data_IF_924953119587
#
_entry.id   IF_924953119587
#
_cell.length_a   1.000
_cell.length_b   1.000
_cell.length_c   1.000
_cell.angle_alpha   90.00
_cell.angle_beta   90.00
_cell.angle_gamma   90.00
#
_symmetry.space_group_name_H-M   'P 1'
#
loop_
_entity.id
_entity.type
_entity.pdbx_description
1 polymer ?
#
# COMPACT_ATOMS: atom_id res chain seq x y z
N UNK A 1 -5.42 1.38 8.66
CA UNK A 1 -5.26 0.19 7.35
C UNK A 1 -4.23 0.44 6.29
N UNK A 2 -3.35 0.17 6.02
CA UNK A 2 -2.39 0.25 4.83
C UNK A 2 -2.60 -0.64 3.65
N UNK A 3 -2.44 -0.03 2.91
CA UNK A 3 -2.82 -0.37 1.57
C UNK A 3 -1.95 -1.51 0.44
N UNK A 4 -1.99 -2.06 -0.60
CA UNK A 4 -0.89 -3.25 -1.19
C UNK A 4 -0.06 -2.13 -1.94
N UNK A 5 0.87 -2.77 -2.26
CA UNK A 5 2.13 -2.14 -3.38
C UNK A 5 0.97 -1.99 -4.61
N UNK A 6 1.26 -0.36 -5.05
CA UNK A 6 0.63 0.08 -5.97
C UNK A 6 -0.68 0.04 -6.67
N UNK A 7 -1.34 0.19 -5.07
CA UNK A 7 -2.75 1.03 -4.87
C UNK A 7 -2.32 1.68 -4.10
N UNK A 8 -4.09 2.31 -3.88
CA UNK A 8 -4.41 3.44 -2.69
C UNK A 8 -5.25 2.81 -1.78
N UNK A 9 -5.29 3.56 -0.87
CA UNK A 9 -6.38 3.37 0.33
C UNK A 9 -7.73 3.34 -0.10
N UNK A 10 -8.34 4.34 -0.77
CA UNK A 10 -9.58 4.17 -1.57
C UNK A 10 -9.88 2.77 -2.65
N UNK A 11 -9.15 2.02 -2.83
CA UNK A 11 -9.20 0.63 -3.59
C UNK A 11 -9.51 0.01 -2.51
N UNK A 12 -9.68 0.07 -1.16
CA UNK A 12 -9.98 -0.78 0.21
C UNK A 12 -11.47 0.22 0.33
N UNK A 13 -12.00 0.61 0.14
CA UNK A 13 -13.27 1.91 0.58
C UNK A 13 -14.53 0.70 1.37
N UNK A 14 -14.85 0.34 -0.41
CA UNK A 14 -15.94 -0.53 0.28
C UNK A 14 -15.63 -1.72 1.32
N UNK A 15 -14.75 -2.07 1.67
CA UNK A 15 -14.27 -3.20 2.79
C UNK A 15 -14.60 -2.02 3.74
N UNK A 16 -13.92 -0.77 4.01
CA UNK A 16 -13.87 -0.27 5.28
C UNK A 16 -15.31 -0.37 5.26
N UNK A 17 -16.66 0.58 4.32
CA UNK A 17 -17.96 0.60 4.22
C UNK A 17 -18.80 -0.52 5.22
N UNK A 18 -18.32 -1.60 4.71
CA UNK A 18 -19.01 -2.91 5.41
C UNK A 18 -18.41 -2.71 7.27
N UNK A 19 -17.21 -2.69 7.10
CA UNK A 19 -16.44 -2.47 8.54
C UNK A 19 -16.97 -1.41 9.33
N UNK A 20 -17.44 0.24 8.74
CA UNK A 20 -17.89 1.01 9.54
C UNK A 20 -18.29 1.42 10.72
N UNK A 21 -19.32 0.07 10.91
CA UNK A 21 -20.07 -0.25 12.25
C UNK A 21 -19.59 -0.77 13.73
N UNK A 22 -18.24 -1.34 13.06
CA UNK A 22 -17.94 -2.20 14.42
C UNK A 22 -16.53 -1.27 14.34
N UNK A 23 -15.47 -0.18 13.38
CA UNK A 23 -14.37 0.50 13.79
C UNK A 23 -14.06 1.63 13.64
N UNK A 24 -13.77 2.27 14.04
CA UNK A 24 -13.39 3.51 13.40
C UNK A 24 -11.92 3.44 12.64
N UNK A 25 -11.93 3.38 11.25
CA UNK A 25 -10.90 3.40 10.14
C UNK A 25 -10.25 4.47 9.60
N UNK A 26 -9.48 4.14 10.26
CA UNK A 26 -8.25 5.48 9.62
C UNK A 26 -7.26 4.29 8.52
N UNK A 27 -7.11 4.68 7.03
CA UNK A 27 -6.75 4.36 6.29
C UNK A 27 -5.51 5.63 5.70
N UNK A 28 -4.42 4.92 5.35
CA UNK A 28 -3.25 6.06 5.00
C UNK A 28 -2.74 5.60 3.74
N UNK A 29 -2.67 6.57 2.70
CA UNK A 29 -1.91 6.10 1.53
C UNK A 29 -0.39 5.79 1.91
N UNK A 30 0.71 5.27 1.57
CA UNK A 30 1.81 4.90 1.74
C UNK A 30 2.74 5.71 0.66
N UNK A 31 3.65 6.02 1.08
CA UNK A 31 4.91 7.51 0.44
C UNK A 31 5.05 6.65 -1.17
N UNK A 32 4.56 7.81 -2.20
CA UNK A 32 4.60 7.45 -3.36
C UNK A 32 3.25 6.74 -3.81
N UNK A 33 2.00 6.78 -3.27
CA UNK A 33 1.50 6.14 -3.64
C UNK A 33 -0.25 6.91 -3.20
N UNK A 34 -1.65 6.95 -4.16
CA UNK A 34 -2.18 7.53 -4.08
C UNK A 34 -2.61 9.36 -3.87
N UNK A 35 -3.60 9.88 -2.74
CA UNK A 35 -2.81 11.24 -2.41
C UNK A 35 -1.72 11.61 -1.89
N UNK A 36 -1.03 10.46 -1.29
CA UNK A 36 0.30 11.07 -0.40
C UNK A 36 1.02 11.85 -1.27
N UNK A 37 1.31 13.17 -0.77
CA UNK A 37 2.93 14.15 -1.52
C UNK A 37 4.34 13.64 -0.93
N UNK A 38 4.31 12.33 -0.21
CA UNK A 38 5.70 12.60 0.65
C UNK A 38 6.20 11.61 -0.64
N UNK A 39 7.31 11.56 -1.31
CA UNK A 39 8.35 11.04 -2.28
C UNK A 39 8.46 9.89 -1.69
N UNK A 40 8.63 8.73 -2.98
CA UNK A 40 8.49 7.61 -2.79
C UNK A 40 9.84 7.47 -1.91
N UNK A 41 11.15 8.06 -2.35
CA UNK A 41 12.34 8.10 -1.75
C UNK A 41 13.01 6.68 -2.18
N UNK A 42 13.09 7.19 -3.63
CA UNK A 42 12.95 5.58 -4.45
C UNK A 42 14.98 5.57 -4.28
N UNK A 43 15.59 6.34 -4.21
CA UNK A 43 17.47 6.68 -3.82
C UNK A 43 17.89 6.12 -2.47
N UNK A 44 18.86 4.97 -2.63
CA UNK A 44 19.22 4.24 -1.27
C UNK A 44 18.30 3.41 -0.98
N UNK A 45 17.20 3.37 -1.21
CA UNK A 45 15.79 2.64 -0.24
C UNK A 45 15.98 0.95 -0.30
N UNK A 46 16.89 0.41 0.65
CA UNK A 46 17.11 -1.08 0.77
C UNK A 46 15.91 -1.63 1.64
N UNK A 47 15.18 -1.16 2.54
CA UNK A 47 14.27 -1.47 3.35
C UNK A 47 13.00 -0.97 3.21
N UNK A 48 12.22 -1.74 3.66
CA UNK A 48 10.58 -1.68 3.96
C UNK A 48 10.50 -0.81 5.37
N UNK A 49 11.46 -0.33 6.51
CA UNK A 49 11.72 0.11 6.92
C UNK A 49 10.44 1.62 7.14
N UNK A 50 10.86 2.28 5.94
CA UNK A 50 10.41 3.76 6.01
C UNK A 50 9.10 3.55 6.32
N UNK A 51 8.14 2.70 5.73
CA UNK A 51 6.77 2.15 5.54
C UNK A 51 6.13 2.23 6.78
N UNK A 52 6.70 1.43 7.69
CA UNK A 52 6.87 1.30 9.18
C UNK A 52 6.93 2.44 9.94
N UNK A 53 7.71 3.35 9.69
CA UNK A 53 8.08 4.42 10.44
C UNK A 53 6.76 5.18 9.91
N UNK A 54 6.61 5.62 8.67
CA UNK A 54 5.90 6.57 8.08
C UNK A 54 3.96 5.77 8.65
N UNK A 55 3.75 4.85 8.61
CA UNK A 55 2.54 4.40 9.38
C UNK A 55 2.59 4.90 11.12
N UNK A 56 3.81 4.42 11.51
CA UNK A 56 3.90 5.33 13.37
C UNK A 56 3.39 6.41 13.15
N UNK A 57 4.17 7.11 12.90
CA UNK A 57 4.33 8.99 12.34
C UNK A 57 3.07 9.27 12.29
N UNK A 58 1.77 8.23 11.46
CA UNK A 58 0.86 8.78 10.84
C UNK A 58 -0.35 8.39 11.99
N UNK A 59 0.08 7.17 12.97
CA UNK A 59 -0.79 6.63 14.17
C UNK A 59 -0.63 7.77 15.36
N UNK A 60 0.30 8.16 15.40
CA UNK A 60 0.60 9.72 16.46
C UNK A 60 -0.14 10.63 15.48
N UNK A 61 -0.10 11.02 14.73
CA UNK A 61 -1.15 12.02 14.15
C UNK A 61 -2.23 11.64 14.60
N UNK A 62 -2.47 10.75 14.15
CA UNK A 62 -4.40 10.56 14.08
C UNK A 62 -5.01 9.91 15.57
N UNK A 63 -4.13 10.08 16.70
CA UNK A 63 -4.50 9.78 18.10
C UNK A 63 -5.13 11.13 18.73
N UNK A 64 -5.27 11.70 18.40
CA UNK A 64 -6.23 12.77 18.74
C UNK A 64 -7.60 12.53 18.45
N UNK A 65 -7.75 11.71 17.30
CA UNK A 65 -8.87 12.05 16.63
C UNK A 65 -9.53 10.33 16.75
N UNK A 66 -8.69 9.61 17.57
CA UNK A 66 -9.02 7.88 18.06
C UNK A 66 -10.12 8.23 19.16
N UNK A 67 -10.72 7.13 19.28
CA UNK A 67 -11.26 6.57 20.27
C UNK A 67 -10.32 6.18 21.63
N UNK A 68 -10.98 6.83 22.60
CA UNK A 68 -9.82 5.94 24.04
C UNK A 68 -9.71 4.01 23.71
N UNK A 69 -9.31 3.91 22.69
CA UNK A 69 -8.96 1.93 22.97
C UNK A 69 -7.86 1.67 21.96
N UNK A 70 -7.13 0.41 22.59
CA UNK A 70 -5.79 0.51 21.96
C UNK A 70 -6.12 0.03 20.37
N UNK A 71 -5.15 0.74 19.88
CA UNK A 71 -4.76 0.34 18.11
C UNK A 71 -4.40 -0.94 17.54
N UNK A 72 -5.29 -0.93 16.37
CA UNK A 72 -5.46 -2.43 15.59
C UNK A 72 -4.43 -1.96 14.43
N UNK A 73 -3.50 -2.59 14.35
CA UNK A 73 -2.74 -2.20 12.84
C UNK A 73 -3.40 -3.03 12.02
N UNK A 74 -3.80 -3.11 10.49
CA UNK A 74 -4.29 -4.01 9.48
C UNK A 74 -3.44 -3.35 8.14
N UNK A 75 -2.99 -4.70 7.22
CA UNK A 75 -2.56 -4.14 6.01
C UNK A 75 -2.65 -5.03 5.45
N UNK A 76 -2.31 -5.10 3.68
CA UNK A 76 -1.84 -5.91 2.60
C UNK A 76 -1.00 -5.65 1.83
N UNK A 77 0.02 -7.26 1.70
CA UNK A 77 0.92 -7.25 0.86
C UNK A 77 1.75 -6.57 1.47
N UNK A 78 2.40 -4.99 0.72
CA UNK A 78 3.45 -4.40 1.33
C UNK A 78 2.68 -3.47 2.61
N UNK A 79 1.49 -3.29 2.87
CA UNK A 79 0.93 -2.60 3.75
C UNK A 79 0.81 -2.98 4.85
N UNK A 80 0.50 -4.70 4.73
CA UNK A 80 0.73 -5.99 5.76
C UNK A 80 2.43 -5.77 6.19
N UNK A 81 3.31 -5.70 5.55
CA UNK A 81 4.98 -5.51 6.37
C UNK A 81 5.25 -4.24 6.68
N UNK A 82 4.10 -3.02 6.30
CA UNK A 82 4.60 -1.89 6.89
C UNK A 82 3.86 -1.70 8.23
N UNK A 83 2.29 -2.25 8.41
CA UNK A 83 1.98 -2.43 9.73
C UNK A 83 2.74 -3.30 10.73
N UNK A 84 2.83 -4.50 10.19
CA UNK A 84 3.98 -5.23 11.88
C UNK A 84 5.25 -4.48 11.95
N UNK A 85 5.93 -3.90 10.91
CA UNK A 85 6.82 -2.66 11.33
C UNK A 85 6.58 -1.62 12.37
N UNK A 86 5.32 -0.90 11.98
CA UNK A 86 5.14 -0.22 12.72
C UNK A 86 4.57 -0.45 14.09
N UNK A 87 3.82 -1.81 14.23
CA UNK A 87 3.37 -2.58 15.76
C UNK A 87 5.03 -2.80 16.31
N UNK A 88 5.64 -2.95 15.87
CA UNK A 88 7.24 -3.34 16.52
C UNK A 88 7.66 -2.73 17.69
N UNK A 89 7.26 -3.10 19.08
CA UNK A 89 7.45 -2.41 20.24
C UNK A 89 6.70 -1.24 20.71
N UNK A 90 5.61 -0.96 19.90
CA UNK A 90 4.68 -0.08 20.08
C UNK A 90 3.51 -0.67 21.33
N UNK A 91 3.80 -0.26 22.57
CA UNK A 91 2.71 -1.26 23.66
C UNK A 91 1.33 -0.89 23.26
N UNK A 92 0.94 0.57 22.56
CA UNK A 92 -0.09 1.13 22.36
C UNK A 92 -1.23 0.30 20.78
N UNK A 93 -0.49 -0.66 20.44
CA UNK A 93 -1.10 -1.46 19.40
C UNK A 93 -1.77 -2.53 20.06
N UNK A 94 -2.56 -3.62 19.99
CA UNK A 94 -3.14 -4.38 20.46
C UNK A 94 -3.50 -5.77 19.63
N UNK A 95 -3.30 -5.50 18.65
CA UNK A 95 -3.48 -6.38 17.52
C UNK A 95 -2.74 -6.08 16.08
N UNK A 96 -2.15 -7.18 15.30
CA UNK A 96 -2.10 -7.00 13.78
C UNK A 96 -2.88 -7.65 13.00
N UNK A 97 -3.32 -7.64 12.00
CA UNK A 97 -4.14 -7.74 11.04
C UNK A 97 -3.87 -8.04 9.67
N UNK A 98 -3.29 -9.24 8.56
CA UNK A 98 -2.51 -8.75 7.84
C UNK A 98 -3.20 -9.98 6.57
N UNK A 99 -3.28 -9.18 5.45
CA UNK A 99 -3.64 -10.29 4.17
C UNK A 99 -2.88 -9.82 3.72
N UNK A 100 -2.59 -11.48 2.94
CA UNK A 100 -1.31 -11.86 2.42
C UNK A 100 0.25 -11.16 2.30
N UNK A 101 0.62 -10.74 3.70
CA UNK A 101 1.63 -10.18 3.91
C UNK A 101 2.63 -11.03 2.90
N UNK A 102 3.51 -9.84 3.01
CA UNK A 102 5.09 -10.31 1.61
C UNK A 102 6.27 -10.74 2.32
N UNK A 103 6.22 -11.70 2.27
CA UNK A 103 7.70 -12.78 3.29
C UNK A 103 8.80 -13.22 2.29
N UNK A 104 9.14 -12.91 1.66
CA UNK A 104 10.61 -13.42 1.07
C UNK A 104 11.35 -14.08 1.62
N UNK A 105 12.44 -15.08 1.20
CA UNK A 105 13.18 -16.03 1.31
C UNK A 105 14.28 -14.85 1.85
N UNK A 106 14.99 -15.23 2.79
CA UNK A 106 16.41 -14.30 3.18
C UNK A 106 17.37 -13.99 2.25
N UNK A 107 17.79 -15.29 1.32
CA UNK A 107 18.23 -14.70 0.20
C UNK A 107 17.87 -14.01 -0.58
N UNK A 108 16.63 -13.85 -0.46
CA UNK A 108 16.09 -12.90 -1.87
C UNK A 108 16.31 -11.25 -0.96
N UNK A 109 15.61 -11.25 0.36
CA UNK A 109 15.99 -10.45 1.14
C UNK A 109 17.61 -9.68 1.06
N UNK A 110 18.60 -10.56 1.64
CA UNK A 110 19.55 -9.97 1.03
C UNK A 110 20.69 -9.96 -0.28
N UNK A 111 19.96 -10.62 -1.24
CA UNK A 111 19.97 -9.97 -2.52
C UNK A 111 19.37 -8.60 -2.69
N UNK A 112 17.99 -8.56 -2.52
CA UNK A 112 17.60 -6.69 -2.52
C UNK A 112 18.20 -5.78 -2.09
N UNK A 113 19.11 -5.98 -0.50
CA UNK A 113 20.26 -5.52 -0.20
C UNK A 113 21.56 -4.99 -0.64
N UNK A 114 22.21 -6.07 -1.48
CA UNK A 114 23.11 -5.89 -2.53
C UNK A 114 23.74 -4.85 -3.36
N UNK A 115 24.81 -4.59 -3.66
CA UNK A 115 25.33 -3.38 -4.72
C UNK A 115 24.71 -4.26 -5.71
N UNK A 116 24.70 -5.67 -6.18
CA UNK A 116 23.67 -6.03 -7.32
C UNK A 116 23.05 -6.05 -7.82
N UNK A 117 21.77 -5.71 -6.57
CA UNK A 117 20.43 -5.30 -6.95
C UNK A 117 19.85 -5.05 -8.04
N UNK A 118 20.51 -3.37 -8.72
CA UNK A 118 20.03 -2.83 -9.43
C UNK A 118 20.19 -3.86 -11.13
N UNK A 119 21.16 -4.62 -10.93
CA UNK A 119 22.04 -5.72 -12.12
C UNK A 119 20.87 -6.25 -12.07
N UNK A 120 20.63 -6.86 -11.17
CA UNK A 120 19.43 -8.30 -11.07
C UNK A 120 17.82 -7.79 -11.18
N UNK A 121 17.57 -7.00 -10.52
CA UNK A 121 16.24 -6.78 -10.08
C UNK A 121 15.26 -6.21 -11.55
N UNK A 122 15.97 -5.70 -12.76
CA UNK A 122 15.34 -5.94 -14.15
C UNK A 122 15.16 -6.99 -15.08
N UNK A 123 15.46 -8.34 -14.24
CA UNK A 123 15.37 -9.81 -14.83
C UNK A 123 14.43 -10.47 -14.12
N UNK A 124 13.80 -9.69 -13.00
CA UNK A 124 12.73 -10.67 -12.16
C UNK A 124 11.00 -10.45 -13.09
N UNK A 125 10.32 -10.90 -13.24
CA UNK A 125 9.34 -11.05 -14.04
C UNK A 125 8.31 -9.97 -13.34
N UNK A 126 8.21 -9.90 -12.07
CA UNK A 126 7.49 -9.17 -10.95
C UNK A 126 8.11 -7.65 -11.56
N UNK A 127 8.82 -7.09 -11.29
CA UNK A 127 9.80 -5.77 -11.66
C UNK A 127 9.20 -5.40 -13.02
N UNK A 128 9.79 -6.44 -14.21
CA UNK A 128 9.46 -6.33 -15.66
C UNK A 128 7.94 -5.61 -15.86
N UNK A 129 7.14 -6.59 -15.23
CA UNK A 129 5.69 -5.96 -15.28
C UNK A 129 5.61 -4.70 -14.49
N UNK A 130 5.73 -4.65 -13.24
CA UNK A 130 5.85 -3.29 -13.11
C UNK A 130 6.41 -2.09 -13.82
N UNK A 131 7.64 -2.18 -14.38
CA UNK A 131 8.08 -0.99 -14.91
C UNK A 131 7.34 -0.87 -15.92
N UNK A 132 6.52 -1.72 -16.79
CA UNK A 132 5.44 -1.76 -17.75
C UNK A 132 4.38 -1.20 -17.42
N UNK A 133 4.07 -0.74 -16.50
CA UNK A 133 2.75 -0.47 -15.82
C UNK A 133 2.73 1.24 -16.64
N UNK A 134 1.81 1.78 -17.23
CA UNK A 134 1.37 2.83 -18.22
C UNK A 134 1.20 3.94 -16.88
N UNK A 135 1.92 5.05 -16.80
CA UNK A 135 1.70 6.25 -15.90
C UNK A 135 1.06 7.10 -15.98
N UNK A 136 1.10 7.42 -17.57
CA UNK A 136 -0.06 8.65 -17.80
C UNK A 136 -1.68 8.26 -19.02
N UNK A 137 -2.48 8.87 -18.51
CA UNK A 137 -3.60 8.37 -19.56
C UNK A 137 -4.08 9.88 -19.73
N UNK A 138 -5.13 10.06 -20.82
CA UNK A 138 -5.83 10.91 -21.55
C UNK A 138 -6.60 11.29 -20.37
N UNK A 139 -7.53 10.02 -20.08
CA UNK A 139 -8.45 10.92 -19.00
C UNK A 139 -8.89 9.68 -18.19
N UNK A 140 -9.76 9.81 -17.16
CA UNK A 140 -10.02 8.91 -16.28
C UNK A 140 -10.72 7.65 -17.04
N UNK A 141 -11.76 7.72 -17.78
CA UNK A 141 -12.23 6.44 -18.34
C UNK A 141 -11.61 6.26 -19.20
N UNK A 142 -10.67 6.51 -20.07
CA UNK A 142 -9.52 5.92 -20.39
C UNK A 142 -8.88 4.96 -20.05
N UNK A 143 -8.50 4.89 -18.52
CA UNK A 143 -7.54 4.64 -17.54
C UNK A 143 -8.63 3.44 -17.09
N UNK A 144 -10.17 3.90 -17.11
CA UNK A 144 -11.13 2.81 -16.03
C UNK A 144 -10.99 1.65 -17.34
N UNK A 145 -11.12 1.88 -19.10
CA UNK A 145 -11.31 1.07 -19.84
C UNK A 145 -10.09 -0.65 -20.45
N UNK A 146 -9.05 0.77 -19.92
CA UNK A 146 -8.08 -0.36 -19.83
C UNK A 146 -8.06 -0.84 -18.95
N UNK A 147 -8.14 -1.07 -17.86
CA UNK A 147 -7.97 -1.30 -16.62
C UNK A 147 -8.91 -2.52 -16.26
N UNK A 148 -10.54 -2.29 -17.06
CA UNK A 148 -11.40 -2.91 -16.80
C UNK A 148 -10.86 -4.65 -17.36
N UNK A 149 -10.50 -4.25 -19.11
CA UNK A 149 -9.99 -5.15 -19.82
C UNK A 149 -9.02 -6.23 -19.48
N UNK A 150 -8.11 -5.89 -17.55
CA UNK A 150 -7.09 -7.01 -17.65
C UNK A 150 -8.24 -7.83 -16.54
N UNK A 151 -8.18 -9.04 -17.03
CA UNK A 151 -8.52 -10.76 -16.17
C UNK A 151 -8.19 -10.25 -14.82
N UNK A 152 -7.34 -9.68 -13.85
CA UNK A 152 -7.09 -9.29 -12.34
C UNK A 152 -7.69 -8.27 -11.68
N UNK A 153 -8.09 -6.77 -12.77
CA UNK A 153 -9.29 -6.21 -12.51
C UNK A 153 -10.69 -6.57 -12.57
N UNK A 154 -10.82 -6.96 -13.54
CA UNK A 154 -12.32 -7.98 -14.25
C UNK A 154 -12.65 -8.71 -12.82
N UNK A 155 -12.33 -9.05 -12.55
CA UNK A 155 -12.06 -10.48 -11.13
C UNK A 155 -12.70 -9.39 -9.80
N UNK A 156 -12.38 -7.85 -9.71
CA UNK A 156 -12.84 -6.88 -8.41
C UNK A 156 -14.03 -6.82 -8.35
N UNK A 157 -14.63 -6.70 -6.97
CA UNK A 157 -16.31 -6.46 -6.92
C UNK A 157 -16.54 -5.20 -7.81
N UNK A 158 -17.94 -4.84 -8.17
CA UNK A 158 -18.46 -3.65 -8.73
C UNK A 158 -18.26 -2.08 -7.82
N UNK A 159 -17.25 -1.09 -8.66
CA UNK A 159 -17.28 0.16 -7.83
C UNK A 159 -15.66 -0.16 -7.67
N UNK A 160 -15.08 -1.01 -7.05
CA UNK A 160 -13.79 -0.91 -6.42
C UNK A 160 -12.93 -0.32 -7.38
N UNK A 161 -12.36 -0.71 -8.99
CA UNK A 161 -11.95 -0.07 -9.69
C UNK A 161 -12.09 1.35 -9.88
N UNK A 162 -13.39 1.94 -9.96
CA UNK A 162 -13.88 3.16 -9.69
C UNK A 162 -13.05 3.78 -8.35
N UNK A 163 -12.94 3.11 -7.09
CA UNK A 163 -12.69 4.03 -5.97
C UNK A 163 -10.75 3.53 -6.12
N UNK A 164 -10.57 2.87 -6.67
CA UNK A 164 -8.75 2.98 -6.76
C UNK A 164 -8.28 4.28 -7.54
N UNK A 165 -9.28 4.05 -8.91
CA UNK A 165 -8.70 5.34 -9.99
C UNK A 165 -9.13 6.28 -9.23
N UNK A 166 -9.98 6.71 -8.64
CA UNK A 166 -10.54 8.40 -7.78
C UNK A 166 -8.97 8.68 -7.30
N UNK A 167 -8.66 7.96 -6.79
CA UNK A 167 -7.23 9.05 -5.57
C UNK A 167 -5.62 7.96 -6.76
N UNK A 168 -5.87 6.88 -7.54
CA UNK A 168 -5.01 6.29 -7.81
C UNK A 168 -4.07 6.69 -9.28
N UNK A 169 -5.30 8.18 -9.50
CA UNK A 169 -4.93 9.17 -10.72
C UNK A 169 -4.61 10.51 -10.14
N UNK A 170 -4.20 11.35 -10.92
CA UNK A 170 -3.88 12.80 -10.16
C UNK A 170 -3.64 13.42 -11.71
N UNK A 171 -4.35 14.76 -11.45
CA UNK A 171 -4.43 15.48 -12.75
C UNK A 171 -2.87 16.05 -12.96
N UNK A 172 -2.53 15.68 -14.28
CA UNK A 172 -0.99 16.14 -14.49
C UNK A 172 -0.51 17.67 -15.24
#
# INVERSE_FOLDING_TARGET
FAHANGFCASAYRRMFEAMGAAFDIFAADLRGHGATRLPAAVEGHRSMAIFGEDLRRTKAALAPFAADAPWTLAGHSLGGVAALKAAAGDSAVAAVRLIEPVAPPRSLTALATSPFWPLIAPRIPLVRAAMRRRARWPDRDSARQSYAQKPFFAGWAPGVLEDYLEDGLAAT
#
